data_IF_821833664424
#
_entry.id   IF_821833664424
#
_cell.length_a   1.000
_cell.length_b   1.000
_cell.length_c   1.000
_cell.angle_alpha   90.00
_cell.angle_beta   90.00
_cell.angle_gamma   90.00
#
_symmetry.space_group_name_H-M   'P 1'
#
loop_
_entity.id
_entity.type
_entity.pdbx_description
1 polymer ?
#
# COMPACT_ATOMS: atom_id res chain seq x y z
N UNK A 1 0.16 52.50 -4.97
CA UNK A 1 0.02 51.21 -3.67
C UNK A 1 -1.47 51.08 -3.56
N UNK A 2 -2.53 51.14 -3.64
CA UNK A 2 -3.54 50.14 -3.71
C UNK A 2 -3.65 49.00 -4.71
N UNK A 3 -3.39 49.50 -6.28
CA UNK A 3 -3.66 48.42 -6.98
C UNK A 3 -2.52 47.47 -6.84
N UNK A 4 -1.50 47.78 -6.36
CA UNK A 4 -0.29 46.18 -6.04
C UNK A 4 -0.81 45.40 -5.20
N UNK A 5 -1.76 46.15 -3.47
CA UNK A 5 -2.11 45.15 -2.85
C UNK A 5 -2.99 44.57 -3.07
N UNK A 6 -4.00 45.13 -3.98
CA UNK A 6 -5.14 44.33 -4.36
C UNK A 6 -4.62 42.99 -5.39
N UNK A 7 -3.90 43.24 -5.85
CA UNK A 7 -3.26 41.78 -6.92
C UNK A 7 -2.41 41.18 -6.13
N UNK A 8 -1.80 41.73 -5.07
CA UNK A 8 -1.01 40.81 -3.99
C UNK A 8 -2.28 39.65 -3.36
N UNK A 9 -3.33 40.92 -2.87
CA UNK A 9 -4.22 39.62 -2.38
C UNK A 9 -5.17 38.79 -3.09
N UNK A 10 -5.24 39.40 -4.13
CA UNK A 10 -6.13 38.80 -5.40
C UNK A 10 -5.21 37.65 -5.85
N UNK A 11 -4.01 37.40 -6.00
CA UNK A 11 -3.21 36.31 -6.17
C UNK A 11 -2.96 35.05 -5.29
N UNK A 12 -2.75 35.92 -3.92
CA UNK A 12 -2.66 34.88 -2.49
C UNK A 12 -3.99 34.27 -2.65
N UNK A 13 -5.00 34.55 -2.91
CA UNK A 13 -6.23 33.93 -2.35
C UNK A 13 -6.22 33.07 -3.61
N UNK A 14 -6.01 33.34 -4.97
CA UNK A 14 -6.40 32.49 -6.10
C UNK A 14 -4.90 30.66 -5.48
N UNK A 15 -3.82 31.21 -5.29
CA UNK A 15 -2.78 30.58 -5.03
C UNK A 15 -3.05 29.56 -3.52
N UNK A 16 -3.96 30.03 -2.77
CA UNK A 16 -4.37 29.21 -1.65
C UNK A 16 -5.05 28.71 -2.24
N UNK A 17 -6.50 28.77 -2.34
CA UNK A 17 -7.59 27.93 -3.49
C UNK A 17 -6.76 26.39 -4.19
N UNK A 18 -6.23 26.71 -4.94
CA UNK A 18 -5.15 25.91 -5.51
C UNK A 18 -4.38 25.24 -4.77
N UNK A 19 -3.75 25.18 -3.92
CA UNK A 19 -2.77 24.51 -3.07
C UNK A 19 -4.13 23.53 -2.68
N UNK A 20 -5.10 24.08 -1.54
CA UNK A 20 -6.19 23.20 -1.16
C UNK A 20 -6.16 22.06 -1.85
N UNK A 21 -7.06 22.73 -3.30
CA UNK A 21 -7.81 21.34 -4.11
C UNK A 21 -6.86 20.40 -4.02
N UNK A 22 -5.34 20.99 -4.42
CA UNK A 22 -4.27 20.10 -5.08
C UNK A 22 -3.92 18.93 -3.74
N UNK A 23 -4.18 19.47 -2.63
CA UNK A 23 -3.95 18.56 -1.48
C UNK A 23 -5.30 17.53 -1.31
N UNK A 24 -6.31 17.52 -1.60
CA UNK A 24 -7.21 16.90 -1.72
C UNK A 24 -7.63 16.12 -3.05
N UNK A 25 -6.96 16.57 -3.93
CA UNK A 25 -7.13 15.48 -5.06
C UNK A 25 -5.66 14.85 -5.09
N UNK A 26 -4.83 14.86 -4.72
CA UNK A 26 -3.53 14.27 -4.54
C UNK A 26 -4.07 12.51 -3.77
N UNK A 27 -4.83 12.21 -2.93
CA UNK A 27 -5.08 11.09 -2.20
C UNK A 27 -5.81 10.33 -2.96
N UNK A 28 -6.69 11.06 -3.68
CA UNK A 28 -8.04 10.27 -4.98
C UNK A 28 -7.17 9.54 -6.19
N UNK A 29 -5.58 10.31 -6.95
CA UNK A 29 -4.82 9.81 -7.65
C UNK A 29 -3.78 8.63 -6.89
N UNK A 30 -3.49 9.14 -6.42
CA UNK A 30 -2.74 8.16 -5.40
C UNK A 30 -3.69 6.79 -4.86
N UNK A 31 -4.29 6.22 -4.55
CA UNK A 31 -5.41 5.28 -4.29
C UNK A 31 -5.39 4.39 -5.23
N UNK A 32 -5.78 4.85 -6.36
CA UNK A 32 -5.70 4.15 -7.58
C UNK A 32 -4.58 3.63 -8.00
N UNK A 33 -3.31 3.81 -7.58
CA UNK A 33 -2.20 3.88 -8.62
C UNK A 33 -1.31 2.45 -8.03
N UNK A 34 -2.06 2.47 -6.55
CA UNK A 34 -0.69 0.97 -5.65
C UNK A 34 -1.65 -0.75 -5.82
N UNK A 35 -2.97 -0.43 -6.08
CA UNK A 35 -3.79 -1.19 -6.30
C UNK A 35 -3.63 -1.95 -7.50
N UNK A 36 -3.70 -0.55 -8.62
CA UNK A 36 -3.71 -1.14 -9.99
C UNK A 36 -1.87 -1.67 -10.60
N UNK A 37 -1.45 -1.19 -9.97
CA UNK A 37 0.55 -1.83 -9.73
C UNK A 37 0.18 -3.03 -9.11
N UNK A 38 -0.64 -3.44 -8.56
CA UNK A 38 -0.37 -5.04 -7.99
C UNK A 38 -0.33 -6.14 -9.33
N UNK A 39 0.52 -7.31 -9.28
CA UNK A 39 0.14 -8.03 -10.66
C UNK A 39 -1.54 -8.82 -10.62
N UNK A 40 -1.51 -8.79 -11.86
CA UNK A 40 -2.92 -9.67 -12.01
C UNK A 40 -2.66 -11.02 -11.45
N UNK A 41 -1.72 -11.62 -12.10
CA UNK A 41 -1.07 -12.55 -11.83
C UNK A 41 -0.88 -13.32 -10.26
N UNK A 42 -1.07 -12.26 -9.32
CA UNK A 42 -1.32 -13.07 -7.72
C UNK A 42 -2.76 -13.02 -7.32
N UNK A 43 -3.04 -13.94 -8.44
CA UNK A 43 -4.42 -14.59 -8.09
C UNK A 43 -5.18 -14.92 -7.30
N UNK A 44 -6.02 -14.75 -6.75
CA UNK A 44 -7.08 -15.11 -5.54
C UNK A 44 -6.29 -16.22 -4.88
N UNK A 45 -5.53 -16.07 -4.14
CA UNK A 45 -5.23 -17.02 -2.56
C UNK A 45 -3.77 -17.80 -2.49
N UNK A 46 -2.78 -17.49 -3.69
CA UNK A 46 -1.34 -17.54 -3.54
C UNK A 46 -0.55 -16.79 -3.38
N UNK A 47 0.33 -16.66 -2.64
CA UNK A 47 1.60 -16.03 -2.31
C UNK A 47 1.97 -16.17 -3.40
N UNK A 48 2.48 -14.97 -4.18
CA UNK A 48 3.40 -14.53 -4.78
C UNK A 48 5.12 -13.60 -4.66
N UNK A 49 6.04 -14.80 -4.90
CA UNK A 49 7.38 -13.77 -3.91
C UNK A 49 7.52 -12.79 -5.60
N UNK A 50 7.95 -11.24 -4.89
CA UNK A 50 8.18 -10.47 -5.27
C UNK A 50 9.68 -10.77 -6.28
N UNK A 51 9.84 -10.75 -6.85
CA UNK A 51 11.61 -10.85 -7.19
C UNK A 51 12.08 -9.61 -7.53
N UNK A 52 12.85 -8.82 -7.03
CA UNK A 52 13.51 -7.42 -7.26
C UNK A 52 13.65 -7.27 -8.97
N UNK A 53 13.79 -8.14 -9.70
CA UNK A 53 14.17 -8.00 -11.14
C UNK A 53 13.27 -7.81 -11.93
N UNK A 54 12.09 -8.38 -11.69
CA UNK A 54 10.73 -8.62 -12.42
C UNK A 54 9.65 -7.00 -11.93
N UNK A 55 9.78 -6.14 -12.98
CA UNK A 55 8.67 -5.23 -13.43
C UNK A 55 8.23 -4.35 -11.96
N UNK A 56 7.39 -4.61 -11.07
CA UNK A 56 6.49 -4.32 -10.10
C UNK A 56 8.13 -4.44 -8.59
N UNK A 57 8.65 -5.22 -8.33
CA UNK A 57 9.84 -4.95 -7.44
C UNK A 57 10.55 -4.13 -8.17
N UNK A 58 10.74 -3.65 -9.11
CA UNK A 58 11.85 -3.19 -9.83
C UNK A 58 11.32 -1.49 -9.25
N UNK A 59 10.00 -1.47 -9.68
CA UNK A 59 9.76 0.04 -8.87
C UNK A 59 9.14 0.14 -7.65
N UNK A 60 8.44 -0.88 -6.76
CA UNK A 60 8.77 -0.84 -5.44
C UNK A 60 9.99 -0.74 -4.83
N UNK A 61 10.68 0.18 -4.62
CA UNK A 61 12.35 0.27 -3.80
C UNK A 61 12.23 -0.29 -2.51
N UNK A 62 11.45 -1.58 -2.04
CA UNK A 62 11.49 -2.59 -1.24
C UNK A 62 12.02 -3.65 -1.33
N UNK A 63 13.40 -3.54 -2.73
CA UNK A 63 14.43 -4.49 -2.01
C UNK A 63 15.59 -4.52 -1.18
N UNK A 64 15.44 -4.85 0.24
CA UNK A 64 16.26 -5.31 1.09
C UNK A 64 16.70 -6.57 0.54
N UNK A 65 17.63 -6.90 0.19
CA UNK A 65 18.25 -8.39 -0.31
C UNK A 65 17.82 -9.22 0.86
N UNK A 66 17.76 -8.67 2.14
CA UNK A 66 17.64 -9.60 3.43
C UNK A 66 16.71 -9.94 3.21
N UNK A 67 15.37 -9.63 2.62
CA UNK A 67 14.22 -9.77 2.68
C UNK A 67 13.47 -10.43 1.31
N UNK A 68 12.50 -11.09 1.96
CA UNK A 68 11.83 -11.77 0.99
C UNK A 68 10.21 -11.21 1.30
N UNK A 69 9.81 -11.09 -0.20
CA UNK A 69 8.58 -10.06 0.13
C UNK A 69 7.71 -10.55 -0.87
N UNK A 70 6.69 -11.25 -0.31
CA UNK A 70 5.11 -11.72 -0.96
C UNK A 70 3.74 -10.88 -0.87
N UNK A 71 3.29 -10.84 -2.02
CA UNK A 71 2.23 -10.30 -2.37
C UNK A 71 0.72 -11.07 -2.33
N UNK A 72 0.05 -11.63 -1.74
CA UNK A 72 -1.70 -11.96 -2.24
C UNK A 72 -2.49 -11.01 -2.24
N UNK A 73 -3.49 -11.42 -3.40
CA UNK A 73 -4.34 -10.94 -3.51
C UNK A 73 -5.73 -11.10 -3.20
N UNK A 74 -6.74 -10.87 -2.90
CA UNK A 74 -7.89 -11.60 -2.11
C UNK A 74 -9.22 -10.82 -2.38
N UNK A 75 -10.55 -11.48 -2.48
CA UNK A 75 -11.24 -10.51 -2.25
C UNK A 75 -12.63 -11.07 -1.84
N UNK A 76 -12.90 -10.66 -0.62
CA UNK A 76 -14.03 -10.59 0.93
C UNK A 76 -15.49 -10.77 0.17
N UNK A 77 -15.83 -10.67 -0.88
CA UNK A 77 -17.26 -10.66 -1.30
C UNK A 77 -17.38 -11.99 -1.76
N UNK A 78 -16.66 -13.10 -1.80
CA UNK A 78 -17.10 -14.48 -2.40
C UNK A 78 -16.79 -15.43 -1.47
N UNK A 79 -15.95 -15.01 -0.36
CA UNK A 79 -15.68 -15.95 1.18
C UNK A 79 -15.25 -15.18 1.56
N UNK A 80 -15.10 -15.63 3.50
CA UNK A 80 -14.13 -15.23 3.89
C UNK A 80 -12.66 -15.51 3.63
N UNK A 81 -11.70 -15.06 3.95
CA UNK A 81 -10.40 -14.99 4.18
C UNK A 81 -9.53 -16.11 5.16
N UNK A 82 -9.20 -17.26 4.40
CA UNK A 82 -8.08 -18.11 5.96
C UNK A 82 -6.70 -18.39 5.71
N UNK A 83 -5.82 -17.60 6.34
CA UNK A 83 -4.32 -18.33 5.67
C UNK A 83 -3.82 -18.89 6.92
N UNK A 84 -3.22 -20.71 6.23
CA UNK A 84 -2.95 -21.49 7.49
C UNK A 84 -1.28 -21.71 6.46
N UNK A 85 -0.29 -21.18 7.44
CA UNK A 85 0.83 -21.91 6.49
C UNK A 85 1.73 -21.86 7.75
N UNK A 86 3.19 -22.73 7.35
CA UNK A 86 4.49 -22.91 8.38
C UNK A 86 5.27 -21.65 8.61
N UNK A 87 5.49 -21.01 9.51
CA UNK A 87 5.97 -19.59 9.18
C UNK A 87 7.78 -20.33 9.81
N UNK A 88 8.66 -19.32 8.95
CA UNK A 88 10.44 -19.26 8.76
C UNK A 88 10.54 -18.95 10.67
N UNK A 89 11.40 -19.82 10.85
CA UNK A 89 11.56 -19.43 12.45
C UNK A 89 12.68 -18.30 12.80
N UNK A 90 12.79 -17.52 11.68
CA UNK A 90 13.45 -16.31 11.50
C UNK A 90 12.46 -15.00 11.59
N UNK A 91 12.45 -13.33 11.80
CA UNK A 91 11.59 -12.92 11.33
C UNK A 91 10.47 -12.66 10.64
N UNK A 92 9.59 -12.86 10.45
CA UNK A 92 8.31 -12.32 9.84
C UNK A 92 7.10 -11.24 10.19
N UNK A 93 6.48 -10.74 9.12
CA UNK A 93 5.67 -10.04 9.11
C UNK A 93 4.11 -10.42 8.30
N UNK A 94 3.27 -10.29 8.70
CA UNK A 94 2.24 -10.42 8.22
C UNK A 94 1.65 -8.97 7.86
N UNK A 95 0.75 -8.41 6.69
CA UNK A 95 0.62 -6.78 7.40
C UNK A 95 -0.93 -6.57 6.19
N UNK A 96 -2.12 -6.60 6.25
CA UNK A 96 -3.35 -6.92 5.29
C UNK A 96 -3.80 -5.24 5.27
N UNK A 97 -3.71 -4.91 3.99
CA UNK A 97 -4.24 -3.59 3.49
C UNK A 97 -5.56 -3.53 2.43
N UNK A 98 -6.77 -2.56 3.00
CA UNK A 98 -7.85 -2.56 1.86
C UNK A 98 -7.20 -1.84 0.51
N UNK A 99 -8.32 -1.73 -0.35
CA UNK A 99 -7.85 -1.15 -1.23
C UNK A 99 -7.51 0.48 -1.44
N UNK A 100 -7.58 1.16 -0.17
CA UNK A 100 -7.30 2.44 -0.18
C UNK A 100 -6.00 2.40 0.36
N UNK A 101 -5.04 1.89 0.85
CA UNK A 101 -3.55 1.25 1.73
C UNK A 101 -3.58 1.43 2.76
N UNK A 102 -4.83 1.38 3.50
CA UNK A 102 -5.10 1.60 4.60
C UNK A 102 -4.73 0.21 5.47
N UNK A 103 -4.00 0.01 6.41
CA UNK A 103 -3.70 -1.12 7.14
C UNK A 103 -5.13 -1.19 8.22
N UNK A 104 -5.42 -3.00 7.57
CA UNK A 104 -6.73 -3.42 8.14
C UNK A 104 -6.20 -4.47 9.47
N UNK A 105 -5.21 -5.24 9.08
CA UNK A 105 -4.38 -5.87 10.00
C UNK A 105 -3.48 -6.12 9.92
N UNK A 106 -2.86 -6.89 11.08
CA UNK A 106 -0.96 -6.67 11.15
C UNK A 106 -1.03 -8.05 12.07
N UNK A 107 0.22 -9.12 11.70
CA UNK A 107 0.82 -9.79 13.08
C UNK A 107 2.13 -10.26 13.02
N UNK A 108 2.76 -10.75 13.31
CA UNK A 108 4.27 -10.79 13.63
C UNK A 108 4.91 -11.86 14.08
N UNK A 109 5.72 -12.19 13.94
CA UNK A 109 6.53 -13.83 15.13
C UNK A 109 6.29 -13.48 16.38
N UNK A 110 6.23 -12.34 16.82
CA UNK A 110 6.51 -12.30 18.58
C UNK A 110 4.67 -12.29 19.01
N UNK A 111 4.10 -12.17 17.97
CA UNK A 111 2.52 -12.40 18.01
C UNK A 111 2.03 -13.41 18.15
N UNK A 112 2.48 -14.82 17.82
CA UNK A 112 2.03 -15.86 17.61
C UNK A 112 2.95 -16.92 18.58
N UNK A 113 2.44 -17.35 19.36
CA UNK A 113 2.97 -19.14 19.78
C UNK A 113 2.98 -20.07 19.14
N UNK A 114 4.09 -20.79 18.74
CA UNK A 114 4.46 -21.77 17.56
C UNK A 114 4.40 -21.02 16.48
N UNK A 115 5.26 -21.88 15.03
CA UNK A 115 5.50 -22.22 14.45
C UNK A 115 4.47 -22.35 13.30
N UNK A 116 3.55 -22.56 13.66
CA UNK A 116 1.86 -22.39 12.21
C UNK A 116 0.99 -21.14 12.72
N UNK A 117 1.06 -20.62 11.59
CA UNK A 117 0.06 -19.46 11.03
C UNK A 117 -1.28 -20.17 10.73
N UNK A 118 -2.42 -19.61 11.54
CA UNK A 118 -4.08 -19.52 11.41
C UNK A 118 -4.74 -18.43 11.70
N UNK A 119 -4.92 -17.76 10.74
CA UNK A 119 -5.71 -16.53 10.54
C UNK A 119 -7.25 -16.44 10.02
#
# INVERSE_FOLDING_TARGET
MGRLAYLLILGGLGALLVHILTIFMIPSFAENDAWARLPRSSEDGYFTPLNPEEGLAANMRASDPNFILGICRFDLSAAPFSLAGETAPTFWSLSVYNRRGINVFSINDKSLQGNSLDV
#
